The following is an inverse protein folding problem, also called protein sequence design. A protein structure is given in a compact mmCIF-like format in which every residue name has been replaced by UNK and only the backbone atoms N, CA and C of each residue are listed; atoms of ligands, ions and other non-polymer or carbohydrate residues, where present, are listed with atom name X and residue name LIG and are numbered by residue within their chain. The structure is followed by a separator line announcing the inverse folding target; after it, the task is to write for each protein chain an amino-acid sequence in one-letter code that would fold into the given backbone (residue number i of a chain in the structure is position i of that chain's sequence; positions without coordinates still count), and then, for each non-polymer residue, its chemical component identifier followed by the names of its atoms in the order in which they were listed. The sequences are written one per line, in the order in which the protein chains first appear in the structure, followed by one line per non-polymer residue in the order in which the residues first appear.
data_IF_617711759185
#
_entry.id   IF_617711759185
#
_cell.length_a   1.000
_cell.length_b   1.000
_cell.length_c   1.000
_cell.angle_alpha   90.00
_cell.angle_beta   90.00
_cell.angle_gamma   90.00
#
_symmetry.space_group_name_H-M   'P 1'
#
loop_
_entity.id
_entity.type
_entity.pdbx_description
1 polymer ?
#
# COMPACT_ATOMS: atom_id res chain seq x y z
N UNK A 1 13.87 -7.03 -14.34
CA UNK A 1 12.50 -6.97 -14.58
C UNK A 1 12.59 -6.55 -12.70
N UNK A 2 11.57 -5.02 -12.94
CA UNK A 2 11.86 -4.56 -11.05
C UNK A 2 10.80 -5.52 -10.50
N UNK A 3 11.12 -6.31 -9.06
CA UNK A 3 10.45 -6.63 -8.65
C UNK A 3 9.87 -5.68 -7.26
N UNK A 4 8.49 -5.34 -7.30
CA UNK A 4 7.77 -4.57 -6.29
C UNK A 4 7.01 -5.83 -5.04
N UNK A 5 7.29 -5.56 -4.11
CA UNK A 5 7.04 -5.95 -2.66
C UNK A 5 5.03 -5.08 -2.53
N UNK A 6 4.20 -5.55 -2.41
CA UNK A 6 3.09 -5.10 -1.77
C UNK A 6 3.03 -5.44 -0.37
N UNK A 7 3.13 -4.60 0.70
CA UNK A 7 2.63 -5.04 2.32
C UNK A 7 1.14 -4.75 2.13
N UNK A 8 0.50 -5.55 2.66
CA UNK A 8 -1.02 -5.40 3.23
C UNK A 8 -1.45 -5.81 4.55
N UNK A 9 -2.20 -5.92 5.24
CA UNK A 9 -2.51 -6.39 6.41
C UNK A 9 -3.60 -7.34 6.76
N UNK A 10 -4.20 -7.44 5.51
CA UNK A 10 -4.87 -8.69 5.42
C UNK A 10 -5.88 -8.20 3.70
N UNK A 11 -6.12 -9.74 2.96
CA UNK A 11 -6.88 -10.49 2.14
C UNK A 11 -8.58 -10.85 2.12
N UNK A 12 -8.85 -9.89 2.87
CA UNK A 12 -10.51 -10.02 2.95
C UNK A 12 -11.48 -8.98 1.94
N UNK A 13 -12.53 -9.03 1.81
CA UNK A 13 -13.41 -8.63 0.93
C UNK A 13 -13.62 -6.94 0.93
N UNK A 14 -12.54 -6.25 1.79
CA UNK A 14 -12.90 -5.08 1.80
C UNK A 14 -12.33 -3.89 0.37
N UNK A 15 -12.69 -2.96 0.70
CA UNK A 15 -12.12 -1.46 -0.47
C UNK A 15 -10.53 -2.20 -1.09
N UNK A 16 -10.26 -1.24 0.13
CA UNK A 16 -8.61 -1.53 0.18
C UNK A 16 -7.85 -2.32 -0.47
N UNK A 17 -8.79 -3.78 -0.31
CA UNK A 17 -8.15 -5.33 -0.94
C UNK A 17 -8.39 -5.16 -2.22
N UNK A 18 -9.30 -4.67 -2.76
CA UNK A 18 -10.10 -4.91 -4.22
C UNK A 18 -9.13 -3.94 -5.20
N UNK A 19 -8.66 -2.64 -4.42
CA UNK A 19 -8.13 -1.59 -4.90
C UNK A 19 -6.43 -1.69 -5.33
N UNK A 20 -5.93 -2.99 -3.91
CA UNK A 20 -4.81 -3.22 -3.86
C UNK A 20 -4.98 -4.18 -4.97
N UNK A 21 -5.43 -4.96 -5.76
CA UNK A 21 -5.96 -6.06 -6.55
C UNK A 21 -5.40 -5.28 -8.23
N UNK A 22 -6.07 -4.32 -8.20
CA UNK A 22 -6.13 -3.46 -9.46
C UNK A 22 -4.65 -2.57 -9.67
N UNK A 23 -4.13 -2.29 -8.26
CA UNK A 23 -2.88 -2.15 -8.55
C UNK A 23 -2.38 -3.23 -8.53
N UNK A 24 -2.03 -4.48 -8.46
CA UNK A 24 -1.40 -5.76 -9.13
C UNK A 24 -1.13 -5.87 -10.53
N UNK A 25 -3.01 -5.55 -11.08
CA UNK A 25 -3.13 -6.11 -12.53
C UNK A 25 -2.60 -5.33 -12.86
N UNK A 26 -2.55 -3.44 -12.85
CA UNK A 26 -1.75 -2.28 -13.56
C UNK A 26 0.16 -2.78 -13.40
N UNK A 27 0.66 -3.37 -12.20
CA UNK A 27 1.82 -3.25 -12.63
C UNK A 27 2.22 -4.50 -13.47
N UNK A 28 1.41 -6.12 -13.04
CA UNK A 28 1.99 -7.05 -13.59
C UNK A 28 1.67 -6.67 -15.27
N UNK A 29 0.93 -5.83 -15.71
CA UNK A 29 0.61 -5.12 -17.10
C UNK A 29 2.10 -4.30 -17.58
N UNK A 30 2.53 -3.78 -16.61
CA UNK A 30 3.70 -3.01 -17.18
C UNK A 30 5.00 -4.18 -17.08
N UNK A 31 4.94 -5.04 -16.52
CA UNK A 31 6.03 -6.31 -16.46
C UNK A 31 6.94 -6.10 -15.65
N UNK A 32 6.82 -5.67 -14.92
CA UNK A 32 6.87 -5.65 -13.37
C UNK A 32 6.97 -7.06 -12.60
N UNK A 33 7.54 -7.86 -11.68
CA UNK A 33 7.24 -8.93 -11.18
C UNK A 33 6.97 -8.39 -9.72
N UNK A 34 5.79 -8.95 -9.34
CA UNK A 34 4.69 -8.33 -8.31
C UNK A 34 4.49 -9.77 -6.83
N UNK A 35 5.35 -9.15 -5.74
CA UNK A 35 4.86 -9.85 -4.76
C UNK A 35 4.05 -9.46 -3.65
N UNK A 36 3.24 -10.18 -3.16
CA UNK A 36 2.07 -9.32 -2.05
C UNK A 36 2.05 -10.01 -1.09
N UNK A 37 2.84 -9.46 -0.06
CA UNK A 37 2.86 -10.20 1.39
C UNK A 37 1.58 -9.51 2.38
N UNK A 38 0.57 -10.41 2.70
CA UNK A 38 -0.01 -10.10 3.74
C UNK A 38 0.07 -10.53 4.84
N UNK A 39 0.15 -9.67 5.99
CA UNK A 39 0.25 -10.00 7.53
C UNK A 39 -0.31 -10.72 8.44
N UNK A 40 -1.88 -10.63 8.42
CA UNK A 40 -2.67 -11.66 9.13
C UNK A 40 -3.75 -12.16 8.45
N UNK A 41 -4.72 -11.78 8.34
CA UNK A 41 -6.38 -12.18 7.57
C UNK A 41 -6.22 -12.52 6.40
N UNK A 42 -6.90 -13.68 6.12
CA UNK A 42 -6.97 -13.67 4.49
C UNK A 42 -8.08 -14.76 4.00
N UNK A 43 -8.54 -14.71 3.18
CA UNK A 43 -9.52 -15.06 2.64
C UNK A 43 -8.45 -16.18 1.07
N UNK A 44 -9.10 -17.34 1.43
CA UNK A 44 -8.19 -18.20 -0.16
C UNK A 44 -9.13 -17.83 -1.17
N UNK A 45 -10.67 -17.32 -1.07
CA UNK A 45 -10.74 -16.76 -2.65
C UNK A 45 -9.85 -15.73 -3.24
N UNK A 46 -9.72 -14.57 -2.03
CA UNK A 46 -9.13 -13.05 -2.34
C UNK A 46 -7.72 -13.86 -3.01
N UNK A 47 -6.89 -14.93 -1.70
CA UNK A 47 -5.55 -14.86 -2.53
C UNK A 47 -5.60 -15.58 -3.81
N UNK A 48 -6.32 -16.25 -3.87
CA UNK A 48 -6.27 -16.94 -5.60
C UNK A 48 -6.40 -15.94 -6.52
N UNK A 49 -7.43 -14.99 -6.14
CA UNK A 49 -7.67 -13.74 -6.89
C UNK A 49 -6.41 -12.79 -6.92
N UNK A 50 -5.57 -12.75 -6.17
CA UNK A 50 -4.16 -12.12 -6.39
C UNK A 50 -3.41 -13.00 -7.52
N UNK A 51 -3.59 -14.67 -6.95
CA UNK A 51 -1.76 -14.95 -7.42
C UNK A 51 -2.74 -15.22 -9.57
N UNK A 52 -4.28 -15.20 -9.45
CA UNK A 52 -4.65 -15.53 -11.33
C UNK A 52 -4.41 -13.88 -11.66
N UNK A 53 -4.16 -12.50 -10.33
CA UNK A 53 -3.77 -11.52 -11.09
C UNK A 53 -2.44 -11.65 -11.93
N UNK A 54 -1.40 -12.54 -11.40
CA UNK A 54 -0.22 -12.31 -11.89
C UNK A 54 0.88 -12.35 -10.57
N UNK A 55 0.29 -11.85 -8.69
CA UNK A 55 1.28 -11.75 -8.14
C UNK A 55 1.52 -13.21 -7.44
N UNK A 56 2.71 -13.39 -7.39
CA UNK A 56 3.24 -13.87 -6.04
C UNK A 56 2.42 -13.80 -4.72
N UNK A 57 1.64 -14.38 -3.83
CA UNK A 57 1.06 -14.34 -2.82
C UNK A 57 2.22 -14.93 -1.22
N UNK A 58 2.20 -14.47 -0.12
CA UNK A 58 3.10 -14.86 0.97
C UNK A 58 1.95 -14.36 1.93
N UNK A 59 1.68 -15.37 2.77
CA UNK A 59 0.49 -15.31 3.95
C UNK A 59 1.43 -15.52 5.18
N UNK A 60 1.93 -14.15 5.71
CA UNK A 60 2.76 -14.54 7.15
C UNK A 60 1.92 -15.49 8.00
N UNK A 61 0.83 -15.22 8.46
CA UNK A 61 -0.08 -16.19 9.23
C UNK A 61 -0.62 -17.27 8.52
N UNK A 62 -0.09 -18.68 9.01
CA UNK A 62 -0.65 -19.87 9.13
C UNK A 62 -2.09 -20.12 8.93
N UNK A 63 -2.55 -19.69 10.28
CA UNK A 63 -3.70 -19.35 10.39
C UNK A 63 -4.65 -18.53 9.90
N UNK A 64 -4.22 -17.35 9.08
CA UNK A 64 -4.83 -15.98 9.25
C UNK A 64 -5.29 -15.34 10.50
N UNK A 65 -4.36 -15.82 11.28
CA UNK A 65 -4.95 -14.12 12.51
C UNK A 65 -4.01 -13.25 13.09
N UNK A 66 -4.31 -12.24 13.60
CA UNK A 66 -4.06 -11.28 13.55
C UNK A 66 -2.95 -11.61 15.37
N UNK A 67 -1.76 -10.90 14.91
CA UNK A 67 -0.86 -10.95 16.43
C UNK A 67 -0.98 -9.81 16.48
N UNK A 68 -0.75 -9.33 18.26
CA UNK A 68 -1.12 -7.69 18.35
C UNK A 68 0.22 -7.80 19.17
N UNK A 69 0.45 -6.31 19.88
CA UNK A 69 1.21 -6.15 20.65
C UNK A 69 2.90 -6.43 20.34
N UNK A 70 3.41 -6.43 20.96
CA UNK A 70 5.21 -6.66 20.72
C UNK A 70 5.30 -8.08 20.45
N UNK A 71 4.33 -8.96 20.19
CA UNK A 71 4.60 -10.45 19.89
C UNK A 71 4.35 -10.09 18.29
N UNK A 72 3.41 -9.46 18.19
CA UNK A 72 2.89 -8.65 16.51
C UNK A 72 4.13 -7.80 16.11
N UNK A 73 4.86 -7.36 16.44
CA UNK A 73 6.12 -6.77 15.93
C UNK A 73 7.15 -7.95 15.77
N UNK A 74 7.54 -8.40 16.56
CA UNK A 74 8.68 -9.85 16.90
C UNK A 74 7.88 -10.64 15.28
N UNK A 75 6.85 -11.30 14.88
CA UNK A 75 5.99 -12.02 14.31
C UNK A 75 6.74 -10.99 12.37
N UNK A 76 6.15 -9.53 12.71
CA UNK A 76 6.31 -8.98 11.61
C UNK A 76 7.43 -9.03 10.98
N UNK A 77 8.74 -8.54 11.74
CA UNK A 77 10.05 -8.59 11.79
C UNK A 77 10.09 -9.83 11.13
N UNK A 78 10.03 -10.88 12.07
CA UNK A 78 10.21 -12.08 11.15
C UNK A 78 10.18 -12.46 9.92
N UNK A 79 8.73 -12.41 9.11
CA UNK A 79 8.22 -12.80 8.20
C UNK A 79 8.74 -11.12 7.23
N UNK A 80 8.30 -10.48 7.22
CA UNK A 80 9.35 -8.84 6.48
C UNK A 80 10.91 -9.53 6.00
N UNK A 81 11.59 -10.18 7.23
CA UNK A 81 12.89 -10.52 7.05
C UNK A 81 13.07 -11.86 5.94
N UNK A 82 12.52 -12.47 6.23
CA UNK A 82 11.80 -13.73 5.48
C UNK A 82 11.98 -13.70 3.73
N UNK A 83 10.54 -12.54 3.95
CA UNK A 83 10.30 -12.45 2.54
C UNK A 83 11.37 -11.13 1.98
N UNK A 84 12.20 -10.19 2.34
CA UNK A 84 12.95 -9.30 1.37
C UNK A 84 14.28 -10.00 1.47
N UNK A 85 14.80 -11.13 2.16
CA UNK A 85 15.76 -12.09 1.96
C UNK A 85 15.53 -12.89 0.60
N UNK A 86 14.28 -13.78 0.24
CA UNK A 86 13.88 -14.71 -0.79
C UNK A 86 13.80 -13.63 -1.83
N UNK A 87 12.68 -12.56 -2.19
CA UNK A 87 12.24 -12.05 -2.78
C UNK A 87 13.39 -10.79 -3.31
N UNK A 88 14.29 -10.45 -2.20
CA UNK A 88 14.53 -9.35 -2.51
C UNK A 88 14.10 -7.82 -3.47
N UNK A 89 12.87 -7.46 -3.11
CA UNK A 89 12.36 -6.66 -3.79
C UNK A 89 13.03 -5.22 -3.96
N UNK A 90 12.99 -4.50 -5.21
CA UNK A 90 13.49 -2.86 -5.73
C UNK A 90 12.63 -2.31 -4.77
N UNK A 91 11.34 -2.18 -4.83
CA UNK A 91 10.37 -1.47 -3.72
C UNK A 91 9.46 -2.22 -2.91
N UNK A 92 9.30 -1.60 -1.94
CA UNK A 92 7.93 -2.14 -1.22
C UNK A 92 6.95 -0.69 -1.18
N UNK A 93 5.31 -1.11 -1.47
CA UNK A 93 4.08 -0.66 -1.52
C UNK A 93 3.94 -0.86 -0.34
N UNK A 94 3.38 0.07 0.61
CA UNK A 94 2.93 -0.66 1.57
C UNK A 94 1.46 0.29 2.19
N UNK A 95 0.29 -0.61 2.52
CA UNK A 95 -0.88 -0.13 2.72
C UNK A 95 -1.12 0.26 4.17
N UNK A 96 -1.39 1.76 4.60
CA UNK A 96 -1.45 2.57 5.56
C UNK A 96 -2.26 2.16 6.40
N UNK A 97 -2.64 1.31 6.84
CA UNK A 97 -3.36 0.80 7.67
C UNK A 97 -3.13 -0.04 9.00
N UNK A 98 -4.13 -0.38 10.20
CA UNK A 98 -3.31 -0.77 11.19
C UNK A 98 -2.38 -2.43 10.93
N UNK A 99 -1.17 -2.42 11.45
CA UNK A 99 -0.65 -1.96 12.26
C UNK A 99 -0.01 -0.45 12.55
N UNK A 100 -0.24 0.03 11.32
CA UNK A 100 -0.33 1.29 11.03
C UNK A 100 1.64 1.56 10.45
N UNK A 101 2.30 2.07 10.96
CA UNK A 101 3.89 2.80 10.74
C UNK A 101 4.49 1.36 10.85
N UNK A 102 4.38 0.20 12.19
CA UNK A 102 5.13 -0.56 12.11
C UNK A 102 6.00 -1.22 10.97
N UNK A 103 5.14 -1.82 10.08
CA UNK A 103 5.36 -2.71 8.59
C UNK A 103 6.66 -1.25 7.97
N UNK A 104 6.66 -0.04 8.18
CA UNK A 104 7.41 0.24 7.28
C UNK A 104 8.65 0.71 8.08
N UNK A 105 8.87 1.10 9.29
CA UNK A 105 9.57 0.77 10.58
C UNK A 105 10.15 -0.16 10.33
N UNK A 106 9.92 -1.34 10.44
CA UNK A 106 10.25 -2.69 10.04
C UNK A 106 11.17 -2.70 8.58
N UNK A 107 10.77 -2.46 7.96
CA UNK A 107 11.26 -2.42 6.29
C UNK A 107 12.58 -1.68 6.16
N UNK A 108 12.23 -0.77 7.34
CA UNK A 108 13.55 0.51 7.07
C UNK A 108 14.94 0.18 7.58
N UNK A 109 14.22 -0.75 8.67
CA UNK A 109 15.22 -1.43 9.94
C UNK A 109 16.12 -2.58 9.37
N UNK A 110 15.45 -3.36 8.19
CA UNK A 110 15.81 -4.50 7.47
C UNK A 110 16.41 -3.85 6.46
N UNK A 111 16.72 -2.40 5.97
CA UNK A 111 17.20 -2.21 5.07
C UNK A 111 16.54 -1.50 3.70
N UNK A 112 15.36 -1.78 3.71
CA UNK A 112 14.40 -1.54 2.61
C UNK A 112 14.26 0.01 2.36
N UNK A 113 15.15 1.03 1.46
CA UNK A 113 15.40 2.56 1.34
C UNK A 113 13.73 2.66 0.10
N UNK A 114 13.40 2.06 -0.52
CA UNK A 114 12.49 2.56 -1.59
C UNK A 114 11.17 2.03 -1.00
N UNK A 115 10.23 2.71 -0.13
CA UNK A 115 9.27 2.45 0.11
C UNK A 115 8.01 3.88 -0.02
N UNK A 116 6.62 3.23 -0.46
CA UNK A 116 6.27 4.05 -1.13
C UNK A 116 4.77 3.80 -0.30
N UNK A 117 4.39 4.71 1.05
CA UNK A 117 3.29 4.42 1.33
C UNK A 117 1.40 4.82 1.17
N UNK A 118 0.64 4.50 1.23
CA UNK A 118 -0.94 4.74 0.74
C UNK A 118 -1.64 4.50 1.46
N UNK A 119 -2.15 5.63 1.93
CA UNK A 119 -3.83 5.69 3.00
C UNK A 119 -4.84 5.69 1.94
N UNK A 120 -6.05 4.81 2.33
CA UNK A 120 -7.14 5.01 2.12
C UNK A 120 -8.32 5.34 3.01
N UNK A 121 -8.13 5.94 3.67
CA UNK A 121 -9.01 6.89 5.17
C UNK A 121 -8.68 8.19 5.20
N UNK A 122 -8.99 9.29 5.54
CA UNK A 122 -8.98 10.48 6.54
C UNK A 122 -8.03 9.96 7.54
N UNK A 123 -7.60 11.41 7.97
CA UNK A 123 -6.43 11.23 9.40
C UNK A 123 -6.72 10.77 10.57
N UNK A 124 -8.70 11.05 11.06
CA UNK A 124 -9.60 10.80 12.31
C UNK A 124 -9.01 9.45 13.10
N UNK A 125 -9.19 8.20 11.98
CA UNK A 125 -8.72 7.07 12.65
C UNK A 125 -7.29 7.10 12.93
N UNK A 126 -6.34 7.47 12.90
CA UNK A 126 -4.87 7.76 13.39
C UNK A 126 -4.66 8.77 14.41
N UNK A 127 -4.52 7.85 16.49
CA UNK A 127 -4.53 9.55 17.10
C UNK A 127 -3.21 10.16 16.90
N UNK A 128 -2.03 8.97 16.27
CA UNK A 128 -0.76 10.32 16.20
C UNK A 128 0.14 10.46 15.05
N UNK A 129 -0.88 11.81 14.21
CA UNK A 129 -0.01 12.50 13.29
C UNK A 129 1.57 12.67 13.69
N UNK A 130 1.58 12.81 14.47
CA UNK A 130 2.98 13.10 14.40
C UNK A 130 4.10 12.27 14.17
N UNK A 131 3.68 10.57 14.05
CA UNK A 131 3.81 9.69 13.63
C UNK A 131 4.29 9.81 12.30
N UNK A 132 3.03 10.12 11.79
CA UNK A 132 2.26 10.23 10.34
C UNK A 132 3.44 10.92 9.58
N UNK A 133 3.67 11.98 10.08
CA UNK A 133 4.11 12.87 9.88
C UNK A 133 5.64 12.80 9.77
N UNK A 134 6.67 12.05 10.67
CA UNK A 134 7.67 11.06 10.98
C UNK A 134 8.54 10.47 10.05
N UNK A 135 7.04 9.62 9.50
CA UNK A 135 7.02 8.09 8.58
C UNK A 135 7.29 8.85 6.98
N UNK A 136 5.95 9.85 7.17
CA UNK A 136 6.46 10.65 5.83
C UNK A 136 7.43 11.42 5.17
N UNK A 137 8.34 12.21 6.74
CA UNK A 137 9.31 13.01 5.95
C UNK A 137 10.96 11.69 5.78
N UNK A 138 10.83 10.94 6.72
CA UNK A 138 12.28 10.08 7.07
C UNK A 138 11.90 8.84 6.38
N UNK A 139 11.06 7.79 6.36
CA UNK A 139 11.33 6.70 6.02
C UNK A 139 10.32 6.04 4.81
N UNK A 140 9.67 7.23 4.15
CA UNK A 140 9.05 6.24 2.77
C UNK A 140 9.77 7.85 1.51
N UNK A 141 9.86 7.00 0.54
CA UNK A 141 10.23 8.34 -0.79
C UNK A 141 9.04 8.73 -0.78
N UNK A 142 7.86 8.52 -1.18
CA UNK A 142 6.38 8.90 -1.36
C UNK A 142 5.15 8.44 0.20
N UNK A 143 4.34 9.52 -0.02
CA UNK A 143 3.25 8.73 1.12
C UNK A 143 2.04 9.37 0.12
N UNK A 144 1.37 8.42 -0.37
CA UNK A 144 0.11 8.93 -1.37
C UNK A 144 -0.78 8.78 -0.65
N UNK A 145 -2.58 9.46 -1.02
CA UNK A 145 -3.20 9.12 0.26
C UNK A 145 -4.59 9.04 -1.54
N UNK A 146 -5.27 8.62 -1.47
CA UNK A 146 -6.68 8.27 -2.38
C UNK A 146 -7.67 9.48 -3.10
N UNK A 147 -7.61 10.66 -1.65
CA UNK A 147 -8.47 11.69 -2.23
C UNK A 147 -7.48 12.64 -1.51
N UNK A 148 -7.68 13.87 -2.37
CA UNK A 148 -7.04 15.37 -1.64
C UNK A 148 -7.98 15.82 -0.41
N UNK A 149 -8.95 15.19 0.34
CA UNK A 149 -9.99 15.47 1.70
C UNK A 149 -8.77 14.72 2.53
N UNK A 150 -8.64 13.45 2.24
CA UNK A 150 -7.49 12.19 3.20
C UNK A 150 -6.04 13.50 3.21
N UNK A 151 -5.79 13.80 2.17
CA UNK A 151 -4.44 14.39 1.89
C UNK A 151 -4.37 15.59 2.95
N UNK A 152 -5.50 16.33 2.70
CA UNK A 152 -5.58 17.42 3.57
C UNK A 152 -5.29 17.03 5.02
N UNK A 153 -6.24 15.87 5.13
CA UNK A 153 -6.47 15.68 6.58
C UNK A 153 -5.36 15.51 7.15
N UNK A 154 -4.46 14.41 6.82
CA UNK A 154 -3.00 14.42 7.13
C UNK A 154 -1.98 15.93 6.98
N UNK A 155 -1.93 16.31 6.14
CA UNK A 155 -0.94 17.20 6.05
C UNK A 155 -0.82 18.46 5.58
N UNK A 156 -2.61 18.78 6.01
CA UNK A 156 -3.06 20.58 5.83
C UNK A 156 -3.08 21.08 4.05
N UNK A 157 -2.62 19.98 3.23
CA UNK A 157 -2.62 20.75 2.25
C UNK A 157 -2.82 19.69 0.78
N UNK A 158 -3.12 19.67 -0.10
CA UNK A 158 -3.31 18.66 -1.08
C UNK A 158 -2.64 18.88 -2.37
N UNK A 159 -2.42 17.70 -3.03
CA UNK A 159 -1.92 18.18 -4.62
C UNK A 159 -2.42 16.74 -5.78
N UNK A 160 -2.85 16.92 -6.71
CA UNK A 160 -2.20 15.90 -7.28
C UNK A 160 -1.37 15.10 -7.83
N UNK A 161 -0.86 14.19 -7.54
CA UNK A 161 0.96 13.11 -8.61
C UNK A 161 0.60 14.28 -9.93
N UNK A 162 1.92 14.92 -10.06
CA UNK A 162 2.56 15.38 -11.40
C UNK A 162 3.98 14.63 -11.04
N UNK A 163 4.82 14.11 -12.29
CA UNK A 163 5.67 13.53 -12.28
C UNK A 163 7.06 14.39 -12.52
N UNK A 164 6.46 15.59 -13.01
CA UNK A 164 7.49 16.76 -12.94
C UNK A 164 7.59 17.45 -11.65
N UNK A 165 6.86 17.48 -10.72
CA UNK A 165 7.09 17.57 -9.37
C UNK A 165 8.47 16.80 -8.85
N UNK A 166 9.63 17.41 -8.41
CA UNK A 166 10.86 16.65 -7.26
C UNK A 166 10.32 16.01 -6.05
N UNK A 167 10.45 14.53 -6.17
CA UNK A 167 9.86 14.35 -4.47
C UNK A 167 10.74 14.79 -3.66
N UNK A 168 12.18 15.32 -3.51
CA UNK A 168 12.86 15.96 -2.50
C UNK A 168 11.89 17.48 -1.85
N UNK A 169 11.24 17.93 -2.50
CA UNK A 169 10.56 19.35 -2.11
C UNK A 169 9.20 18.86 -1.60
N UNK A 170 8.49 17.70 -2.50
CA UNK A 170 7.23 17.28 -1.87
C UNK A 170 6.88 16.19 -2.41
N UNK A 171 6.76 15.36 -1.27
CA UNK A 171 6.77 13.62 -1.04
C UNK A 171 5.00 13.50 -0.63
N UNK A 172 4.25 13.98 -0.71
CA UNK A 172 2.90 13.55 -0.66
C UNK A 172 2.01 13.85 -1.12
N UNK A 173 0.95 13.40 -2.05
CA UNK A 173 0.28 13.48 -3.33
C UNK A 173 -0.84 12.88 -2.81
N UNK A 174 -2.15 13.36 -3.22
CA UNK A 174 -3.20 12.61 -3.86
C UNK A 174 -2.86 11.96 -5.12
N UNK A 175 -3.38 10.39 -5.09
CA UNK A 175 -3.62 9.84 -6.07
C UNK A 175 -5.00 8.98 -6.45
N UNK A 176 -5.90 9.50 -6.91
CA UNK A 176 -7.21 8.70 -7.11
C UNK A 176 -6.90 7.19 -7.34
N UNK A 177 -7.71 6.18 -6.82
CA UNK A 177 -7.88 4.79 -7.54
C UNK A 177 -8.61 4.85 -8.77
N UNK A 178 -7.30 3.98 -9.28
CA UNK A 178 -7.54 3.10 -11.15
C UNK A 178 -8.81 3.06 -11.37
N UNK A 179 -9.47 2.93 -12.00
CA UNK A 179 -10.91 2.23 -12.39
C UNK A 179 -10.14 0.89 -12.84
N UNK A 180 -11.19 -0.24 -12.89
CA UNK A 180 -10.82 -1.22 -13.27
C UNK A 180 -10.74 -1.41 -14.93
N UNK A 181 -9.52 -2.46 -15.58
CA UNK A 181 -9.20 -2.12 -16.61
C UNK A 181 -10.62 -2.85 -17.63
N UNK A 182 -10.89 -1.86 -18.52
CA UNK A 182 -12.38 -2.03 -18.94
C UNK A 182 -13.51 -1.68 -18.86
N UNK A 183 -13.69 -0.41 -17.42
CA UNK A 183 -14.21 0.64 -16.81
C UNK A 183 -14.22 1.90 -18.53
N UNK A 184 -15.03 2.08 -19.25
CA UNK A 184 -15.40 3.43 -19.62
C UNK A 184 -16.13 4.33 -18.84
N UNK A 185 -15.78 5.59 -18.74
CA UNK A 185 -16.55 6.50 -17.98
C UNK A 185 -17.28 6.77 -19.18
N UNK A 186 -19.11 6.61 -19.24
CA UNK A 186 -19.64 7.13 -20.31
C UNK A 186 -20.03 8.73 -19.62
N UNK A 187 -19.46 9.48 -20.25
CA UNK A 187 -19.71 11.02 -20.12
C UNK A 187 -20.93 11.09 -20.67
N UNK A 188 -21.87 11.03 -19.49
CA UNK A 188 -23.55 11.84 -19.72
C UNK A 188 -23.22 13.24 -20.03
N UNK A 189 -23.06 14.17 -21.26
CA UNK A 189 -23.22 15.23 -21.34
C UNK A 189 -24.48 15.30 -21.33
N UNK A 190 -24.96 15.87 -19.90
CA UNK A 190 -26.41 16.51 -20.16
C UNK A 190 -26.22 17.69 -20.23
N UNK A 191 -26.89 17.61 -21.53
CA UNK A 191 -26.66 19.22 -22.19
C UNK A 191 -28.55 19.81 -21.33
N UNK A 192 -28.36 21.00 -20.61
CA UNK A 192 -29.19 21.38 -19.79
C UNK A 192 -29.86 22.41 -20.97
N UNK A 193 -30.86 22.42 -21.61
CA UNK A 193 -31.39 23.29 -22.87
C UNK A 193 -32.85 23.47 -21.41
#
# INVERSE_FOLDING_TARGET
TMTILICIPCLMTGGTEIQTLNLVQAFVAEGYRVVTTCYFEYSDDMVVRFQKAGSEVVCLSPTGTRVNGWRGILFLYKGLRRVLKQYKPDVAHVQYMAPGAIPILLLRWLGTRQIIATVHTVADIYPNLRLVHFIQRHCVRAFTCITELAERSFFGTSRLYNENTPLNKRNHFTIYNALPPGFSIVSENRSFS
#
